data_IF_169378942521
#
_entry.id   IF_169378942521
#
_cell.length_a   1.000
_cell.length_b   1.000
_cell.length_c   1.000
_cell.angle_alpha   90.00
_cell.angle_beta   90.00
_cell.angle_gamma   90.00
#
_symmetry.space_group_name_H-M   'P 1'
#
loop_
_entity.id
_entity.type
_entity.pdbx_description
1 polymer ?
#
# COMPACT_ATOMS: atom_id res chain seq x y z
N UNK A 1 -9.16 -10.07 10.73
CA UNK A 1 -8.97 -8.92 9.38
C UNK A 1 -8.56 -8.00 9.48
N UNK A 2 -7.92 -7.54 8.79
CA UNK A 2 -7.17 -6.90 8.49
C UNK A 2 -8.43 -5.18 8.46
N UNK A 3 -8.31 -4.47 9.53
CA UNK A 3 -9.26 -3.33 9.19
C UNK A 3 -8.88 -2.06 8.24
N UNK A 4 -9.47 -2.88 6.94
CA UNK A 4 -8.70 -1.27 5.72
C UNK A 4 -9.53 0.09 6.17
N UNK A 5 -10.80 0.10 6.77
CA UNK A 5 -11.39 1.19 7.67
C UNK A 5 -10.69 2.02 8.37
N UNK A 6 -9.45 1.36 9.69
CA UNK A 6 -9.01 2.11 10.83
C UNK A 6 -7.76 2.57 10.12
N UNK A 7 -6.65 1.65 9.24
CA UNK A 7 -6.13 2.17 8.52
C UNK A 7 -6.25 3.10 7.83
N UNK A 8 -7.36 3.59 7.10
CA UNK A 8 -7.70 4.73 6.02
C UNK A 8 -7.95 5.85 6.61
N UNK A 9 -8.81 5.47 8.28
CA UNK A 9 -8.72 6.93 9.25
C UNK A 9 -7.58 6.94 9.92
N UNK A 10 -6.75 6.43 10.05
CA UNK A 10 -5.27 6.82 10.63
C UNK A 10 -4.54 7.68 8.94
N UNK A 11 -4.90 6.92 8.35
CA UNK A 11 -3.68 8.21 7.19
C UNK A 11 -4.48 9.45 6.99
N UNK A 12 -5.69 9.70 6.93
CA UNK A 12 -6.12 10.81 6.62
C UNK A 12 -6.26 11.43 8.21
N UNK A 13 -6.21 11.35 9.52
CA UNK A 13 -5.95 11.80 10.11
C UNK A 13 -4.47 12.40 10.44
N UNK A 14 -3.61 11.42 9.87
CA UNK A 14 -2.15 11.90 9.67
C UNK A 14 -1.80 12.65 8.83
N UNK A 15 -2.33 12.86 7.55
CA UNK A 15 -2.19 13.85 6.75
C UNK A 15 -2.88 15.05 7.13
N UNK A 16 -4.10 15.11 7.44
CA UNK A 16 -4.46 17.04 7.42
C UNK A 16 -4.17 17.48 9.18
N UNK A 17 -3.63 16.57 10.42
CA UNK A 17 -2.82 17.09 11.40
C UNK A 17 -1.33 17.40 10.85
N UNK A 18 -0.77 17.16 9.91
CA UNK A 18 0.34 17.58 9.37
C UNK A 18 0.04 19.12 8.71
N UNK A 19 -1.02 19.21 7.76
CA UNK A 19 -1.56 20.64 7.32
C UNK A 19 -1.56 21.08 8.09
N UNK A 20 -2.36 21.00 9.22
CA UNK A 20 -2.37 22.34 10.46
C UNK A 20 -1.52 22.74 10.78
N UNK A 21 -0.14 21.40 11.21
CA UNK A 21 0.84 22.47 11.39
C UNK A 21 1.85 23.19 10.60
N UNK A 22 1.34 22.85 9.34
CA UNK A 22 2.07 23.34 7.55
C UNK A 22 1.39 24.85 7.94
N UNK A 23 0.29 24.90 8.00
CA UNK A 23 -0.34 26.13 8.06
C UNK A 23 -0.31 26.91 8.85
N UNK A 24 -0.35 26.38 10.27
CA UNK A 24 -0.52 27.18 11.26
C UNK A 24 1.58 27.73 11.78
N UNK A 25 2.37 27.50 11.37
CA UNK A 25 3.95 27.74 11.24
C UNK A 25 4.46 28.81 9.82
N UNK A 26 5.00 29.16 10.26
CA UNK A 26 6.17 29.58 9.24
C UNK A 26 6.54 29.45 7.83
N UNK A 27 6.35 27.90 7.55
CA UNK A 27 6.28 27.11 6.34
C UNK A 27 5.11 27.09 5.80
N UNK A 28 4.25 27.91 5.26
CA UNK A 28 3.25 28.25 4.27
C UNK A 28 3.55 27.59 2.70
N UNK A 29 5.06 27.08 2.83
CA UNK A 29 4.96 26.10 1.49
C UNK A 29 5.23 24.61 1.91
N UNK A 30 4.77 24.35 3.12
CA UNK A 30 4.71 22.85 3.07
C UNK A 30 3.80 22.05 1.89
N UNK A 31 4.81 20.83 2.39
CA UNK A 31 3.78 19.77 0.68
C UNK A 31 2.66 20.05 1.14
N UNK A 32 1.67 20.04 2.45
CA UNK A 32 0.16 19.86 2.63
C UNK A 32 -0.55 21.29 2.93
N UNK A 33 0.05 22.27 3.18
CA UNK A 33 -0.18 23.66 3.40
C UNK A 33 -1.62 24.10 2.79
N UNK A 34 -1.39 23.21 1.59
CA UNK A 34 -2.61 23.09 0.45
C UNK A 34 -4.02 22.52 1.13
N UNK A 35 -4.81 22.84 1.25
CA UNK A 35 -6.05 21.59 1.38
C UNK A 35 -6.41 21.68 -0.14
N UNK A 36 -6.76 20.29 0.09
CA UNK A 36 -7.73 19.89 -0.91
C UNK A 36 -9.27 20.15 -0.97
N UNK A 37 -9.73 20.57 -2.20
CA UNK A 37 -10.88 20.88 -2.14
C UNK A 37 -12.17 20.24 -2.66
N UNK A 38 -11.80 18.74 -2.79
CA UNK A 38 -12.27 17.01 -3.08
C UNK A 38 -11.34 16.23 -2.44
N UNK A 39 -11.63 15.29 -1.79
CA UNK A 39 -11.38 13.52 -1.64
C UNK A 39 -11.84 12.88 -2.60
N UNK A 40 -11.11 12.03 -3.49
CA UNK A 40 -12.30 10.92 -3.74
C UNK A 40 -11.49 9.72 -2.86
N UNK A 41 -12.03 9.02 -2.76
CA UNK A 41 -11.34 7.62 -1.97
C UNK A 41 -11.64 6.33 -2.86
N UNK A 42 -10.53 5.47 -3.30
CA UNK A 42 -11.40 4.50 -3.80
C UNK A 42 -11.93 2.86 -2.78
N UNK A 43 -13.12 3.48 -2.65
CA UNK A 43 -14.11 2.56 -1.82
C UNK A 43 -15.30 2.85 -1.81
N UNK A 44 -16.41 2.02 -1.68
CA UNK A 44 -17.71 2.59 -1.28
C UNK A 44 -18.14 3.49 -0.31
N UNK A 45 -19.43 3.54 -0.21
CA UNK A 45 -20.23 4.38 1.35
C UNK A 45 -19.13 4.15 2.36
N UNK A 46 -19.04 3.05 2.97
CA UNK A 46 -18.50 2.36 4.14
C UNK A 46 -16.94 3.48 4.34
N UNK A 47 -16.43 3.16 3.23
CA UNK A 47 -14.88 4.49 3.51
C UNK A 47 -15.31 5.81 3.03
N UNK A 48 -15.91 6.28 2.78
CA UNK A 48 -16.37 7.38 2.32
C UNK A 48 -16.51 8.26 3.81
N UNK A 49 -17.72 7.56 4.61
CA UNK A 49 -18.12 7.48 6.00
C UNK A 49 -16.80 7.47 6.89
N UNK A 50 -16.10 6.82 6.74
CA UNK A 50 -14.89 6.43 7.63
C UNK A 50 -13.92 7.68 7.81
N UNK A 51 -13.65 8.26 6.15
CA UNK A 51 -13.10 9.40 6.08
C UNK A 51 -13.57 11.59 6.61
N UNK A 52 -14.76 10.93 6.24
CA UNK A 52 -15.89 11.66 6.72
C UNK A 52 -16.10 11.77 7.87
N UNK A 53 -16.63 10.98 9.22
CA UNK A 53 -16.20 10.74 10.41
C UNK A 53 -15.02 11.38 10.77
N UNK A 54 -13.59 11.38 10.61
CA UNK A 54 -12.51 11.72 11.20
C UNK A 54 -12.19 13.37 10.92
N UNK A 55 -12.51 13.40 9.45
CA UNK A 55 -12.83 15.40 8.81
C UNK A 55 -13.88 15.99 9.38
N UNK A 56 -14.55 15.39 9.81
CA UNK A 56 -15.64 16.18 11.19
C UNK A 56 -15.19 16.33 12.62
N UNK A 57 -14.30 15.18 13.28
CA UNK A 57 -13.88 15.14 14.18
C UNK A 57 -12.64 16.01 14.61
N UNK A 58 -11.91 16.14 13.16
CA UNK A 58 -10.89 17.50 12.94
C UNK A 58 -11.31 19.04 13.02
N UNK A 59 -13.01 19.34 12.14
CA UNK A 59 -13.49 20.30 12.49
C UNK A 59 -12.96 20.90 10.48
N UNK A 60 -12.65 19.87 9.98
CA UNK A 60 -12.70 20.18 8.71
C UNK A 60 -13.84 19.91 7.39
N UNK A 61 -14.17 20.74 6.61
CA UNK A 61 -15.63 20.76 5.74
C UNK A 61 -14.75 20.50 4.33
N UNK A 62 -14.14 18.88 3.90
CA UNK A 62 -13.94 19.02 2.58
C UNK A 62 -15.12 17.82 1.87
N UNK A 63 -16.07 17.86 0.87
CA UNK A 63 -16.50 16.79 0.07
C UNK A 63 -15.70 15.71 -0.06
N UNK A 64 -16.57 14.65 0.28
CA UNK A 64 -15.60 13.45 0.26
C UNK A 64 -16.69 12.33 -0.63
N UNK A 65 -15.89 11.71 -1.79
CA UNK A 65 -16.59 10.74 -2.35
C UNK A 65 -15.87 9.57 -2.70
N UNK A 66 -17.06 8.21 -2.62
CA UNK A 66 -15.95 7.37 -3.04
C UNK A 66 -16.08 6.33 -4.40
N UNK A 67 -15.24 6.23 -5.36
CA UNK A 67 -14.87 5.46 -6.17
C UNK A 67 -15.36 4.28 -6.74
N UNK A 68 -16.81 4.04 -6.80
CA UNK A 68 -17.39 2.56 -6.68
C UNK A 68 -17.03 1.94 -8.31
N UNK A 69 -16.87 0.85 -7.97
CA UNK A 69 -16.50 0.09 -9.06
C UNK A 69 -17.98 -1.26 -9.32
N UNK A 70 -18.25 -1.98 -10.88
CA UNK A 70 -19.30 -2.17 -11.11
C UNK A 70 -18.55 -3.83 -11.10
N UNK A 71 -19.03 -5.02 -10.99
CA UNK A 71 -18.76 -6.38 -11.12
C UNK A 71 -17.31 -6.90 -11.78
N UNK A 72 -17.72 -6.17 -13.15
CA UNK A 72 -16.33 -6.22 -13.76
C UNK A 72 -15.17 -5.39 -13.40
N UNK A 73 -15.52 -4.71 -12.36
CA UNK A 73 -14.36 -4.09 -11.34
C UNK A 73 -14.03 -2.50 -12.21
N UNK A 74 -14.84 -1.80 -13.24
CA UNK A 74 -14.86 -0.50 -13.77
C UNK A 74 -15.58 0.26 -13.20
N UNK A 75 -15.36 1.60 -13.08
CA UNK A 75 -15.66 2.43 -12.24
C UNK A 75 -17.06 2.57 -12.93
N UNK A 76 -18.59 2.78 -12.25
CA UNK A 76 -19.47 3.08 -12.76
C UNK A 76 -20.31 4.74 -12.08
N UNK A 77 -20.01 4.45 -11.13
CA UNK A 77 -20.48 6.07 -10.21
C UNK A 77 -19.51 6.42 -9.32
N UNK A 78 -20.05 7.53 -8.20
CA UNK A 78 -19.34 8.08 -6.82
C UNK A 78 -20.44 7.99 -5.86
N UNK A 79 -19.77 7.33 -5.15
CA UNK A 79 -20.72 7.50 -3.45
C UNK A 79 -20.57 8.58 -3.09
N UNK A 80 -21.35 8.98 -2.48
CA UNK A 80 -21.81 9.95 -1.06
C UNK A 80 -22.25 9.14 -0.04
N UNK A 81 -22.40 9.89 1.20
CA UNK A 81 -22.04 9.47 2.45
C UNK A 81 -24.09 8.34 2.50
N UNK A 82 -24.72 9.18 1.67
CA UNK A 82 -26.42 8.87 1.54
C UNK A 82 -26.98 8.06 0.36
N UNK A 83 -26.31 8.48 -0.69
CA UNK A 83 -26.45 8.00 -1.56
C UNK A 83 -25.39 7.65 -3.00
N UNK A 84 -25.64 6.84 -4.35
CA UNK A 84 -24.04 6.41 -5.63
C UNK A 84 -25.28 7.12 -6.47
N UNK A 85 -24.06 7.98 -7.38
CA UNK A 85 -24.38 8.76 -8.44
C UNK A 85 -23.89 7.95 -9.26
N UNK A 86 -25.06 7.14 -10.27
CA UNK A 86 -24.20 6.70 -11.29
C UNK A 86 -23.98 7.68 -12.41
N UNK A 87 -22.81 7.11 -13.09
CA UNK A 87 -21.72 8.40 -13.96
C UNK A 87 -22.33 7.95 -15.76
N UNK A 88 -22.56 6.65 -15.45
CA UNK A 88 -23.20 6.26 -17.03
C UNK A 88 -23.93 7.22 -18.00
N UNK A 89 -24.45 8.26 -17.49
CA UNK A 89 -25.54 9.12 -17.96
C UNK A 89 -24.30 10.89 -18.84
N UNK A 90 -23.16 10.32 -18.05
CA UNK A 90 -22.10 11.89 -18.20
C UNK A 90 -20.59 10.89 -18.64
N UNK A 91 -20.66 10.52 -20.15
CA UNK A 91 -19.41 9.56 -20.44
C UNK A 91 -18.06 10.74 -20.00
N UNK A 92 -17.83 11.66 -19.58
CA UNK A 92 -16.79 12.69 -19.75
C UNK A 92 -16.45 12.76 -17.97
N UNK A 93 -17.32 12.80 -17.50
CA UNK A 93 -17.23 12.47 -16.08
C UNK A 93 -16.92 11.40 -15.49
N UNK A 94 -17.47 10.43 -15.98
CA UNK A 94 -16.84 9.08 -15.86
C UNK A 94 -15.56 8.73 -16.39
N UNK A 95 -14.96 9.20 -17.51
CA UNK A 95 -13.35 8.77 -18.06
C UNK A 95 -12.52 9.87 -17.14
N UNK A 96 -13.06 11.10 -16.44
CA UNK A 96 -12.44 11.63 -15.61
C UNK A 96 -12.16 11.18 -14.32
N UNK A 97 -13.21 10.46 -13.70
CA UNK A 97 -12.76 9.49 -12.36
C UNK A 97 -12.20 8.56 -12.45
N UNK A 98 -12.59 7.75 -13.84
CA UNK A 98 -11.71 6.90 -14.40
C UNK A 98 -10.74 6.69 -14.27
N UNK A 99 -9.69 7.38 -14.98
CA UNK A 99 -8.51 8.37 -14.74
C UNK A 99 -7.47 8.63 -14.05
N UNK A 100 -8.61 9.40 -12.53
CA UNK A 100 -7.95 9.72 -11.29
C UNK A 100 -7.67 8.08 -10.49
N UNK A 101 -8.82 7.12 -10.87
CA UNK A 101 -8.62 5.91 -10.06
C UNK A 101 -7.78 5.00 -10.09
N UNK A 102 -7.73 5.15 -12.04
CA UNK A 102 -6.43 4.19 -12.25
C UNK A 102 -5.14 4.99 -12.04
N UNK A 103 -4.70 6.06 -11.61
CA UNK A 103 -3.49 6.82 -11.28
C UNK A 103 -3.45 6.03 -9.76
N UNK A 104 -4.38 6.33 -9.03
CA UNK A 104 -3.99 6.54 -7.59
C UNK A 104 -3.85 5.11 -7.50
N UNK A 105 -4.87 3.52 -7.78
CA UNK A 105 -4.34 2.58 -8.12
C UNK A 105 -2.70 2.12 -8.63
N UNK A 106 -2.60 2.91 -9.81
CA UNK A 106 -1.33 2.73 -10.35
C UNK A 106 -0.25 3.11 -9.04
N UNK A 107 -0.63 4.17 -8.58
CA UNK A 107 0.47 5.08 -7.62
C UNK A 107 0.82 4.08 -6.17
N UNK A 108 -0.22 3.39 -5.83
CA UNK A 108 -1.03 2.04 -4.58
C UNK A 108 0.13 0.68 -4.91
N UNK A 109 -0.13 0.21 -6.27
CA UNK A 109 0.83 -0.40 -6.68
C UNK A 109 2.06 -0.48 -7.37
N UNK A 110 2.99 0.33 -7.36
CA UNK A 110 4.03 0.79 -7.57
C UNK A 110 4.54 1.14 -5.95
N UNK A 111 4.41 1.82 -5.22
CA UNK A 111 4.22 2.53 -4.36
C UNK A 111 4.48 0.51 -3.02
N UNK A 112 3.49 0.01 -3.03
CA UNK A 112 3.57 -1.24 -2.33
C UNK A 112 4.93 -2.10 -3.29
N UNK A 113 5.25 -2.15 -4.76
CA UNK A 113 6.24 -2.65 -5.00
C UNK A 113 7.45 -2.04 -5.16
N UNK A 114 7.79 -0.49 -4.97
CA UNK A 114 9.32 -0.33 -3.82
C UNK A 114 9.08 -0.75 -2.58
N UNK A 115 8.38 -0.72 -1.64
CA UNK A 115 8.09 -1.52 -0.17
C UNK A 115 8.68 -2.99 -0.23
N UNK A 116 8.09 -3.32 -1.71
CA UNK A 116 8.48 -4.68 -1.32
C UNK A 116 9.96 -4.60 -1.72
N UNK A 117 10.12 -4.49 -2.89
CA UNK A 117 11.75 -4.01 -3.35
C UNK A 117 13.01 -3.67 -2.00
N UNK A 118 12.39 -2.64 -1.34
CA UNK A 118 13.19 -2.13 -0.02
C UNK A 118 13.12 -3.45 0.79
N UNK A 119 12.23 -4.03 1.09
CA UNK A 119 12.03 -5.34 2.36
C UNK A 119 13.19 -6.36 1.54
N UNK A 120 13.10 -6.62 0.67
CA UNK A 120 14.44 -7.35 -0.38
C UNK A 120 15.73 -6.65 -0.32
N UNK A 121 15.96 -4.87 0.04
CA UNK A 121 17.59 -4.88 -0.64
C UNK A 121 17.91 -4.58 1.25
N UNK A 122 18.92 -4.81 1.59
CA UNK A 122 19.09 -4.66 2.89
C UNK A 122 18.60 -6.05 4.00
N UNK A 123 18.09 -7.03 3.51
CA UNK A 123 18.23 -8.44 4.26
C UNK A 123 19.05 -8.99 4.42
N UNK A 124 19.88 -9.89 5.52
CA UNK A 124 20.78 -10.49 5.83
C UNK A 124 21.02 -11.63 4.24
N UNK A 125 20.44 -12.07 3.77
CA UNK A 125 19.99 -12.31 2.72
C UNK A 125 21.28 -12.16 1.33
N UNK A 126 21.38 -10.88 1.36
CA UNK A 126 22.41 -9.98 0.67
C UNK A 126 23.61 -9.79 1.11
N UNK A 127 24.35 -10.24 1.58
CA UNK A 127 25.47 -10.60 2.57
C UNK A 127 25.88 -12.28 1.66
N UNK A 128 25.18 -12.67 1.33
CA UNK A 128 25.17 -13.79 0.54
C UNK A 128 25.91 -14.15 -0.76
N UNK A 129 26.85 -14.10 -0.78
CA UNK A 129 27.33 -14.67 -2.26
C UNK A 129 26.70 -15.69 -2.97
N UNK A 130 26.26 -15.21 -4.16
CA UNK A 130 25.68 -15.94 -5.14
C UNK A 130 23.68 -15.96 -4.46
N UNK A 131 23.41 -15.34 -3.37
CA UNK A 131 22.00 -14.88 -3.63
C UNK A 131 21.54 -13.61 -4.58
N UNK A 132 21.17 -13.42 -5.85
CA UNK A 132 20.57 -12.22 -6.42
C UNK A 132 19.15 -12.57 -5.94
N UNK A 133 18.56 -11.09 -6.64
CA UNK A 133 16.76 -10.86 -6.27
C UNK A 133 16.10 -12.23 -6.82
N UNK A 134 16.41 -13.00 -7.85
CA UNK A 134 15.46 -13.73 -8.25
C UNK A 134 15.32 -15.00 -7.35
N UNK A 135 16.44 -15.46 -6.41
CA UNK A 135 16.77 -16.38 -5.53
C UNK A 135 16.26 -16.36 -4.28
N UNK A 136 16.09 -14.83 -4.03
CA UNK A 136 15.99 -14.60 -2.78
C UNK A 136 14.51 -14.32 -2.93
N UNK A 137 13.87 -13.70 -3.66
CA UNK A 137 12.13 -13.70 -4.30
C UNK A 137 11.80 -15.17 -3.98
N UNK A 138 12.37 -16.52 -4.10
CA UNK A 138 11.59 -17.94 -4.03
C UNK A 138 11.65 -18.05 -2.83
N UNK A 139 12.81 -18.01 -2.01
CA UNK A 139 13.29 -17.77 -0.56
C UNK A 139 11.91 -17.50 0.53
N UNK A 140 11.81 -15.80 -0.10
CA UNK A 140 10.86 -15.64 0.89
C UNK A 140 9.27 -15.82 0.19
N UNK A 141 9.24 -16.03 -1.02
CA UNK A 141 8.07 -16.71 -1.14
C UNK A 141 7.50 -18.21 -0.64
N UNK A 142 8.84 -19.21 -0.37
CA UNK A 142 8.61 -20.14 0.05
C UNK A 142 8.53 -19.86 1.93
N UNK A 143 9.11 -19.62 1.94
CA UNK A 143 9.31 -19.71 3.87
C UNK A 143 8.30 -18.11 4.33
N UNK A 144 7.82 -17.37 3.44
CA UNK A 144 7.51 -15.67 4.50
C UNK A 144 8.07 -15.40 4.86
N UNK A 145 9.16 -15.53 5.25
CA UNK A 145 9.89 -14.66 6.09
C UNK A 145 11.01 -14.55 6.21
N UNK A 146 12.40 -13.60 6.40
CA UNK A 146 13.50 -13.77 6.84
C UNK A 146 14.07 -14.53 7.81
N UNK A 147 13.40 -14.21 8.85
CA UNK A 147 13.32 -15.29 10.04
C UNK A 147 13.24 -16.69 9.91
N UNK A 148 12.25 -17.20 9.31
CA UNK A 148 12.43 -18.47 8.84
C UNK A 148 12.87 -19.20 8.09
N UNK A 149 13.51 -18.81 7.37
CA UNK A 149 14.62 -18.66 6.35
C UNK A 149 15.73 -18.79 7.16
N UNK A 150 16.13 -18.40 7.70
CA UNK A 150 17.28 -18.33 9.15
C UNK A 150 17.01 -19.67 10.32
N UNK A 151 15.55 -20.11 10.14
CA UNK A 151 15.58 -21.42 10.41
C UNK A 151 15.09 -22.64 10.23
N UNK A 152 15.33 -22.35 8.68
CA UNK A 152 15.67 -23.68 7.85
C UNK A 152 16.39 -24.89 8.04
N UNK A 153 16.31 -25.96 7.41
CA UNK A 153 17.15 -26.92 7.19
C UNK A 153 18.08 -26.80 5.97
N UNK A 154 18.98 -27.50 5.83
CA UNK A 154 19.49 -27.16 4.99
C UNK A 154 18.54 -28.10 3.37
N UNK A 155 17.76 -29.06 3.55
CA UNK A 155 17.29 -29.98 2.68
C UNK A 155 15.76 -28.73 2.52
N UNK A 156 15.55 -28.20 3.45
CA UNK A 156 13.75 -27.13 3.13
C UNK A 156 14.78 -26.60 2.55
N UNK A 157 15.75 -25.35 2.71
CA UNK A 157 16.33 -25.04 1.79
C UNK A 157 16.45 -25.16 0.20
N UNK A 158 17.28 -26.08 0.00
CA UNK A 158 17.34 -26.62 -0.82
C UNK A 158 15.93 -27.39 -1.96
N UNK A 159 14.87 -27.45 -1.22
CA UNK A 159 13.38 -27.47 -1.86
C UNK A 159 12.99 -26.12 -2.82
N UNK A 160 13.43 -25.12 -2.52
CA UNK A 160 13.28 -23.98 -3.03
C UNK A 160 13.96 -24.23 -4.58
N UNK A 161 12.63 -23.75 -5.38
CA UNK A 161 13.04 -23.35 -6.77
C UNK A 161 14.38 -22.37 -7.19
N UNK A 162 15.24 -22.92 -7.93
CA UNK A 162 16.80 -22.17 -8.28
C UNK A 162 17.46 -22.05 -7.13
N UNK A 163 17.45 -23.38 -5.83
CA UNK A 163 18.23 -23.10 -4.84
C UNK A 163 19.05 -24.44 -4.79
N UNK A 164 20.48 -24.61 -5.24
CA UNK A 164 20.89 -26.08 -5.48
C UNK A 164 21.25 -26.11 -3.61
N UNK A 165 21.54 -27.47 -3.67
CA UNK A 165 22.50 -27.97 -2.58
C UNK A 165 23.89 -27.22 -1.96
N UNK A 166 24.46 -26.63 -2.97
CA UNK A 166 25.75 -25.53 -2.70
C UNK A 166 25.32 -23.99 -2.16
N UNK A 167 24.06 -23.69 -2.62
CA UNK A 167 23.48 -22.53 -2.20
C UNK A 167 22.84 -22.72 -0.79
N UNK A 168 22.04 -23.74 -0.50
CA UNK A 168 21.05 -23.71 0.82
C UNK A 168 22.47 -24.26 2.06
N UNK A 169 23.22 -25.01 1.64
CA UNK A 169 24.48 -25.10 2.82
C UNK A 169 25.03 -23.31 2.64
N UNK A 170 25.65 -22.50 2.15
CA UNK A 170 25.63 -21.06 2.36
C UNK A 170 24.86 -20.46 2.68
N UNK A 171 23.26 -20.20 2.35
CA UNK A 171 22.55 -19.68 3.61
C UNK A 171 22.32 -20.44 4.73
N UNK A 172 22.45 -21.10 4.82
CA UNK A 172 22.36 -22.23 6.41
C UNK A 172 23.72 -21.95 7.14
N UNK A 173 25.12 -22.05 6.61
CA UNK A 173 25.84 -21.86 7.33
C UNK A 173 25.87 -20.11 7.55
N UNK A 174 25.54 -19.21 7.33
CA UNK A 174 25.88 -18.16 6.91
C UNK A 174 24.65 -17.46 8.17
N UNK A 175 23.56 -18.11 8.59
CA UNK A 175 22.73 -17.70 9.42
C UNK A 175 23.56 -18.66 10.95
N UNK A 176 23.80 -19.69 10.73
CA UNK A 176 24.23 -20.97 11.76
C UNK A 176 25.68 -20.81 12.48
N UNK A 177 26.73 -19.69 11.80
CA UNK A 177 27.93 -19.08 11.71
C UNK A 177 28.09 -18.86 13.60
N UNK A 178 28.65 -19.74 14.31
CA UNK A 178 28.76 -19.54 15.57
C UNK A 178 27.97 -20.64 16.52
N UNK A 179 27.66 -21.49 16.08
CA UNK A 179 26.65 -22.52 16.90
C UNK A 179 28.23 -23.99 16.24
#
# INVERSE_FOLDING_TARGET
KQNDYGAMQEMIFRRFKRAEKEIAGDAAEGKFSIMPDLILVDGGQGHVKAVSDVLKDMNIHIPVYGMVKDDSHRTRGIAADDRVYELASNLNILRFVTAIQDEAHRFAVEYNRKLREKRYRGSALDEIEGIGHKRKAALIKHFGSVAKIKAAGIDDLNGVDGISRAIAEKIYYHFHKGM
#
